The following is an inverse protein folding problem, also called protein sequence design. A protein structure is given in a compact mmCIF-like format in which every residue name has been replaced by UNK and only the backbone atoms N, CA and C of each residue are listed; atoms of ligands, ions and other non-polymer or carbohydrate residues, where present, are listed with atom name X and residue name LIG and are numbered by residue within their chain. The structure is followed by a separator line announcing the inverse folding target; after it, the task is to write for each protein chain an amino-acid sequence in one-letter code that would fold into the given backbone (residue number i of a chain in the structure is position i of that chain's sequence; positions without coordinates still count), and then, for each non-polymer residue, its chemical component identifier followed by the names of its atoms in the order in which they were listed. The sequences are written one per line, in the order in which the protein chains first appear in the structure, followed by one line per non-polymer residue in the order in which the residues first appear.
data_IF_605886445980
#
_entry.id   IF_605886445980
#
_cell.length_a   1.000
_cell.length_b   1.000
_cell.length_c   1.000
_cell.angle_alpha   90.00
_cell.angle_beta   90.00
_cell.angle_gamma   90.00
#
_symmetry.space_group_name_H-M   'P 1'
#
loop_
_entity.id
_entity.type
_entity.pdbx_description
1 polymer ?
#
# COMPACT_ATOMS: atom_id res chain seq x y z
N UNK A 1 13.65 2.66 6.34
CA UNK A 1 12.60 3.19 6.30
C UNK A 1 11.42 2.19 5.83
N UNK A 2 10.69 2.13 6.33
CA UNK A 2 9.14 1.39 5.05
C UNK A 2 8.77 2.81 4.36
N UNK A 3 8.12 2.27 2.96
CA UNK A 3 7.50 2.84 1.73
C UNK A 3 6.55 3.58 2.83
N UNK A 4 6.25 5.20 2.00
CA UNK A 4 5.21 6.14 2.39
C UNK A 4 4.05 4.93 2.45
N UNK A 5 4.11 4.17 1.28
CA UNK A 5 2.50 2.95 0.79
C UNK A 5 2.52 2.10 2.11
N UNK A 6 3.37 1.71 2.65
CA UNK A 6 3.62 0.57 3.44
C UNK A 6 3.18 0.80 4.79
N UNK A 7 3.58 2.27 5.36
CA UNK A 7 2.98 3.32 6.45
C UNK A 7 1.39 3.32 6.51
N UNK A 8 0.69 3.81 5.72
CA UNK A 8 -0.56 3.94 5.18
C UNK A 8 -1.21 2.42 5.27
N UNK A 9 -0.37 1.25 4.62
CA UNK A 9 -1.42 0.16 4.58
C UNK A 9 -1.22 -0.47 6.03
N UNK A 10 -0.34 -0.35 6.74
CA UNK A 10 -0.37 -0.55 8.30
C UNK A 10 -1.03 0.37 8.80
N UNK A 11 -1.18 1.22 9.22
CA UNK A 11 -2.50 2.02 9.83
C UNK A 11 -4.11 1.64 9.20
N UNK A 12 -4.47 1.69 7.92
CA UNK A 12 -5.23 0.98 7.58
C UNK A 12 -5.86 -0.45 8.17
N UNK A 13 -5.22 -1.40 8.07
CA UNK A 13 -5.23 -2.50 8.73
C UNK A 13 -4.90 -2.74 10.12
N UNK A 14 -4.55 -1.95 10.67
CA UNK A 14 -4.69 -1.52 12.44
C UNK A 14 -5.94 -1.08 12.83
N UNK A 15 -6.73 0.01 11.80
CA UNK A 15 -7.90 0.27 11.92
C UNK A 15 -8.79 -1.19 11.30
N UNK A 16 -8.32 -1.76 10.54
CA UNK A 16 -9.50 -2.68 10.60
C UNK A 16 -9.64 -3.91 11.34
N UNK A 17 -8.76 -4.35 12.50
CA UNK A 17 -8.55 -5.04 13.75
C UNK A 17 -9.40 -3.97 14.70
N UNK A 18 -9.11 -3.17 14.30
CA UNK A 18 -9.57 -2.41 15.92
C UNK A 18 -11.59 -2.46 15.60
N UNK A 19 -11.96 -2.41 14.72
CA UNK A 19 -12.91 -2.03 14.23
C UNK A 19 -13.49 -3.43 14.19
N UNK A 20 -12.96 -4.41 13.68
CA UNK A 20 -13.23 -5.79 14.00
C UNK A 20 -13.41 -6.11 15.47
N UNK A 21 -12.54 -5.75 16.27
CA UNK A 21 -12.88 -6.08 17.70
C UNK A 21 -14.02 -5.44 18.14
N UNK A 22 -14.12 -3.88 17.99
CA UNK A 22 -15.37 -2.92 18.69
C UNK A 22 -16.50 -3.29 18.13
N UNK A 23 -16.17 -3.60 16.82
CA UNK A 23 -18.25 -3.63 16.19
C UNK A 23 -18.05 -5.07 15.58
N UNK A 24 -17.48 -6.18 15.60
CA UNK A 24 -17.73 -7.43 14.97
C UNK A 24 -17.60 -7.34 13.32
N UNK A 25 -17.60 -8.40 12.51
CA UNK A 25 -17.30 -8.67 11.48
C UNK A 25 -18.62 -8.59 10.44
N UNK A 26 -19.95 -8.52 10.94
CA UNK A 26 -21.34 -7.93 10.59
C UNK A 26 -21.31 -6.71 10.21
N UNK A 27 -20.65 -5.72 11.25
CA UNK A 27 -21.27 -4.42 11.31
C UNK A 27 -20.61 -3.83 9.82
N UNK A 28 -21.61 -2.35 9.43
CA UNK A 28 -21.42 -2.09 8.38
C UNK A 28 -19.72 -0.97 8.63
N UNK A 29 -19.67 -0.88 9.79
CA UNK A 29 -18.08 -0.11 9.78
C UNK A 29 -16.94 -0.82 9.56
N UNK A 30 -16.80 -2.64 10.22
CA UNK A 30 -16.12 -3.25 9.44
C UNK A 30 -15.66 -3.95 8.65
N UNK A 31 -16.90 -3.60 7.75
CA UNK A 31 -17.27 -3.93 6.55
C UNK A 31 -17.07 -2.72 5.39
N UNK A 32 -16.93 -1.63 5.76
CA UNK A 32 -16.72 -0.22 5.16
C UNK A 32 -15.44 -0.27 4.82
N UNK A 33 -14.68 -0.18 6.71
CA UNK A 33 -13.17 -0.31 6.28
C UNK A 33 -12.33 -1.26 5.78
N UNK A 34 -12.83 -2.27 5.42
CA UNK A 34 -12.15 -4.00 5.12
C UNK A 34 -12.36 -3.58 3.33
N UNK A 35 -13.57 -3.14 2.66
CA UNK A 35 -13.35 -2.48 1.77
C UNK A 35 -12.08 -1.29 1.07
N UNK A 36 -12.30 -0.07 2.10
CA UNK A 36 -10.99 0.08 1.99
C UNK A 36 -9.59 -0.26 1.51
N UNK A 37 -9.67 -1.19 2.60
CA UNK A 37 -8.37 -1.77 2.90
C UNK A 37 -7.54 -2.62 1.79
N UNK A 38 -8.85 -3.66 1.12
CA UNK A 38 -8.71 -4.51 -0.15
C UNK A 38 -8.60 -3.39 -1.48
N UNK A 39 -9.31 -2.39 -1.79
CA UNK A 39 -8.87 -1.61 -2.57
C UNK A 39 -7.61 -1.18 -2.67
N UNK A 40 -6.68 -0.80 -1.74
CA UNK A 40 -6.01 0.02 -1.14
C UNK A 40 -4.93 -1.15 -1.30
N UNK A 41 -4.80 -2.02 -0.99
CA UNK A 41 -3.70 -3.31 -1.61
C UNK A 41 -3.89 -3.76 -2.78
N UNK A 42 -4.77 -3.74 -3.50
CA UNK A 42 -5.22 -3.87 -4.51
C UNK A 42 -4.48 -3.27 -5.20
N UNK A 43 -4.52 -1.76 -5.28
CA UNK A 43 -4.10 -0.72 -6.12
C UNK A 43 -2.47 -0.97 -6.02
N UNK A 44 -1.83 -0.97 -4.71
CA UNK A 44 -0.64 -1.43 -4.55
C UNK A 44 0.15 -1.88 -5.33
N UNK A 45 -0.67 -3.58 -5.15
CA UNK A 45 -0.32 -4.48 -6.33
C UNK A 45 -0.03 -4.29 -7.45
N UNK A 46 -0.92 -3.54 -8.05
CA UNK A 46 -1.04 -3.15 -9.44
C UNK A 46 -0.04 -2.12 -9.95
N UNK A 47 0.46 -1.34 -9.35
CA UNK A 47 1.26 -0.65 -9.01
C UNK A 47 2.93 -0.87 -9.25
N UNK A 48 2.91 -1.90 -8.52
CA UNK A 48 3.86 -2.92 -8.36
C UNK A 48 3.84 -4.23 -9.80
N UNK A 49 3.29 -4.40 -10.14
CA UNK A 49 2.96 -4.75 -11.28
C UNK A 49 3.18 -4.22 -12.58
N UNK A 50 2.84 -2.66 -12.63
CA UNK A 50 3.38 -1.46 -13.32
C UNK A 50 4.39 -0.99 -13.17
N UNK A 51 5.27 -1.47 -12.51
CA UNK A 51 6.71 -1.53 -12.48
C UNK A 51 7.46 -2.66 -13.11
N UNK A 52 6.86 -3.43 -13.58
CA UNK A 52 7.88 -4.41 -14.20
C UNK A 52 7.70 -4.92 -15.83
N UNK A 53 7.05 -3.77 -16.26
CA UNK A 53 7.25 -2.99 -18.23
C UNK A 53 7.56 -2.44 -18.71
N UNK A 54 8.71 -0.82 -17.95
CA UNK A 54 9.78 -0.28 -18.21
C UNK A 54 11.19 -0.13 -17.34
N UNK A 55 11.71 -1.77 -17.83
CA UNK A 55 13.40 -0.87 -18.14
C UNK A 55 13.80 -0.42 -19.38
N UNK A 56 13.63 1.32 -19.25
CA UNK A 56 14.39 2.04 -19.99
C UNK A 56 14.25 3.20 -19.47
N UNK A 57 15.88 3.69 -19.30
CA UNK A 57 16.09 5.06 -19.26
C UNK A 57 15.74 5.85 -18.08
N UNK A 58 16.73 5.73 -17.16
CA UNK A 58 17.20 6.83 -16.14
C UNK A 58 18.76 6.72 -15.93
N UNK A 59 19.54 7.45 -16.75
CA UNK A 59 20.39 8.37 -16.61
C UNK A 59 21.48 8.57 -15.87
N UNK A 60 22.44 8.33 -16.59
CA UNK A 60 23.85 8.53 -15.66
C UNK A 60 24.04 9.59 -15.00
N UNK A 61 24.62 9.28 -14.36
CA UNK A 61 25.52 9.99 -13.59
C UNK A 61 27.05 9.18 -12.84
N UNK A 62 27.54 8.56 -13.68
CA UNK A 62 29.13 8.10 -13.93
C UNK A 62 29.84 9.21 -12.95
N UNK A 63 30.72 8.79 -11.74
CA UNK A 63 31.67 9.51 -10.93
C UNK A 63 32.89 9.77 -11.99
N UNK A 64 32.95 11.45 -11.56
CA UNK A 64 34.15 11.50 -12.87
C UNK A 64 34.97 12.27 -11.56
N UNK A 65 35.93 12.08 -11.21
CA UNK A 65 37.69 11.39 -10.64
C UNK A 65 37.75 12.97 -11.87
N UNK A 66 38.69 13.83 -10.92
CA UNK A 66 40.12 14.77 -11.43
C UNK A 66 40.34 15.70 -10.04
#
# INVERSE_FOLDING_TARGET
MPTQPDDLLLSLQSSLRNALATFGPSSTQYRNIKLIVDEYAANLAMQGLSIGSSETCQGEEVMQTN
#
